data_IF_105698206796
#
_entry.id   IF_105698206796
#
_cell.length_a   1.000
_cell.length_b   1.000
_cell.length_c   1.000
_cell.angle_alpha   90.00
_cell.angle_beta   90.00
_cell.angle_gamma   90.00
#
_symmetry.space_group_name_H-M   'P 1'
#
loop_
_entity.id
_entity.type
_entity.pdbx_description
1 polymer ?
#
# COMPACT_ATOMS: atom_id res chain seq x y z
N UNK A 1 -2.43 -1.32 21.74
CA UNK A 1 -2.70 -1.26 20.79
C UNK A 1 -3.37 0.03 20.10
N UNK A 2 -2.87 0.03 18.77
CA UNK A 2 -3.78 1.10 17.77
C UNK A 2 -4.54 1.06 16.83
N UNK A 3 -5.83 2.09 16.57
CA UNK A 3 -6.72 0.82 15.66
C UNK A 3 -7.48 1.99 15.38
N UNK A 4 -7.75 1.99 13.89
CA UNK A 4 -7.61 3.21 12.99
C UNK A 4 -8.80 2.77 11.68
N UNK A 5 -9.37 4.06 10.77
CA UNK A 5 -9.90 3.39 9.56
C UNK A 5 -9.28 3.76 8.26
N UNK A 6 -9.23 2.94 7.38
CA UNK A 6 -9.40 3.75 5.76
C UNK A 6 -10.48 4.86 5.61
N UNK A 7 -10.23 6.15 5.70
CA UNK A 7 -10.97 7.28 5.39
C UNK A 7 -10.55 8.20 4.05
N UNK A 8 -11.92 8.33 3.74
CA UNK A 8 -11.72 9.11 2.47
C UNK A 8 -11.47 10.74 2.31
N UNK A 9 -10.35 11.12 1.57
CA UNK A 9 -10.11 12.16 1.41
C UNK A 9 -10.68 13.04 0.69
N UNK A 10 -11.48 12.57 0.02
CA UNK A 10 -12.67 13.53 -0.86
C UNK A 10 -12.93 14.76 -0.29
N UNK A 11 -12.75 15.74 -1.34
CA UNK A 11 -12.99 17.23 -0.65
C UNK A 11 -11.78 17.96 0.12
N UNK A 12 -11.28 17.21 0.94
CA UNK A 12 -10.05 17.94 1.59
C UNK A 12 -9.44 16.53 2.34
N UNK A 13 -7.86 16.59 1.99
CA UNK A 13 -7.12 16.07 3.45
C UNK A 13 -7.69 15.89 4.90
N UNK A 14 -7.72 17.50 5.06
CA UNK A 14 -7.91 17.20 6.72
C UNK A 14 -9.75 16.98 7.23
N UNK A 15 -10.23 16.73 6.02
CA UNK A 15 -11.56 15.73 6.42
C UNK A 15 -11.52 14.44 6.90
N UNK A 16 -10.18 13.78 6.52
CA UNK A 16 -10.06 12.29 6.84
C UNK A 16 -9.29 12.07 8.45
N UNK A 17 -8.94 13.04 8.95
CA UNK A 17 -8.16 13.46 10.54
C UNK A 17 -9.73 14.35 11.11
N UNK A 18 -10.52 14.98 10.37
CA UNK A 18 -11.79 15.14 11.81
C UNK A 18 -12.28 13.80 11.85
N UNK A 19 -12.75 13.42 10.64
CA UNK A 19 -13.33 12.22 10.70
C UNK A 19 -13.09 10.78 12.07
N UNK A 20 -11.28 10.71 11.81
CA UNK A 20 -10.51 9.78 12.56
C UNK A 20 -10.58 10.40 14.03
N UNK A 21 -10.94 11.57 14.43
CA UNK A 21 -11.07 11.71 15.81
C UNK A 21 -12.44 11.81 16.34
N UNK A 22 -13.47 12.17 15.38
CA UNK A 22 -14.99 11.54 15.84
C UNK A 22 -14.89 10.48 16.19
N UNK A 23 -14.30 9.61 15.54
CA UNK A 23 -14.45 7.64 15.80
C UNK A 23 -13.22 7.41 16.71
N UNK A 24 -12.60 8.20 17.78
CA UNK A 24 -11.77 7.67 18.47
C UNK A 24 -10.50 7.20 17.70
N UNK A 25 -9.71 7.42 16.79
CA UNK A 25 -8.94 6.51 16.01
C UNK A 25 -7.50 6.81 16.36
N UNK A 26 -6.59 5.92 16.59
CA UNK A 26 -5.33 6.08 17.48
C UNK A 26 -4.54 6.06 15.76
N UNK A 27 -4.99 5.38 14.94
CA UNK A 27 -4.29 5.46 13.15
C UNK A 27 -5.16 5.23 12.23
N UNK A 28 -4.40 6.14 11.09
CA UNK A 28 -5.37 6.29 10.09
C UNK A 28 -4.34 5.49 8.56
N UNK A 29 -5.79 5.17 7.65
CA UNK A 29 -5.34 4.88 6.46
C UNK A 29 -5.81 5.93 5.17
N UNK A 30 -5.27 6.12 4.65
CA UNK A 30 -5.88 7.43 3.35
C UNK A 30 -5.60 6.53 2.17
N UNK A 31 -6.38 7.12 0.90
CA UNK A 31 -5.78 7.20 -0.52
C UNK A 31 -5.11 8.68 -0.72
N UNK A 32 -3.67 8.85 -1.44
CA UNK A 32 -3.01 10.17 -1.72
C UNK A 32 -3.62 10.64 -2.91
N UNK A 33 -4.89 10.34 -3.10
CA UNK A 33 -5.50 11.18 -4.08
C UNK A 33 -6.74 9.97 -5.03
N UNK A 34 -7.10 10.45 -6.01
CA UNK A 34 -8.66 9.17 -6.50
C UNK A 34 -7.73 7.36 -6.15
N UNK A 35 -8.31 7.11 -5.98
CA UNK A 35 -7.88 5.50 -6.32
C UNK A 35 -8.20 4.82 -7.52
N UNK A 36 -9.28 5.62 -8.31
CA UNK A 36 -10.13 5.90 -9.61
C UNK A 36 -8.87 6.07 -10.82
N UNK A 37 -7.55 6.41 -10.83
CA UNK A 37 -7.01 7.59 -11.51
C UNK A 37 -5.90 7.41 -11.77
N UNK A 38 -4.70 7.34 -12.92
CA UNK A 38 -3.39 7.15 -13.10
C UNK A 38 -2.92 8.64 -12.64
N UNK A 39 -3.87 9.48 -13.54
CA UNK A 39 -3.47 10.50 -13.28
C UNK A 39 -4.03 11.90 -12.27
N UNK A 40 -3.31 11.89 -11.31
CA UNK A 40 -4.08 12.83 -9.84
C UNK A 40 -2.83 14.09 -9.56
N UNK A 41 -4.08 15.07 -9.41
CA UNK A 41 -3.29 16.45 -9.24
C UNK A 41 -2.43 16.61 -8.38
N UNK A 42 -1.34 17.79 -8.53
CA UNK A 42 0.04 17.80 -7.82
C UNK A 42 -0.62 18.03 -5.99
N UNK A 43 -0.05 17.28 -5.65
CA UNK A 43 -0.58 17.39 -4.25
C UNK A 43 0.18 19.48 -3.75
N UNK A 44 -0.74 20.12 -3.35
CA UNK A 44 0.10 21.06 -2.81
C UNK A 44 0.71 21.11 -1.49
N UNK A 45 2.68 21.39 -1.21
CA UNK A 45 2.64 21.58 -0.61
C UNK A 45 2.74 22.05 0.95
N UNK A 46 1.94 23.50 0.70
CA UNK A 46 0.89 23.53 1.89
C UNK A 46 0.01 23.12 2.56
N UNK A 47 -0.85 22.02 1.74
CA UNK A 47 -1.99 21.45 1.81
C UNK A 47 -1.49 19.93 3.05
N UNK A 48 -0.60 19.30 2.25
CA UNK A 48 0.45 18.26 3.17
C UNK A 48 1.02 18.86 4.00
N UNK A 49 1.69 20.01 4.34
CA UNK A 49 2.01 20.31 5.40
C UNK A 49 0.97 20.23 6.48
N UNK A 50 -0.01 21.24 6.42
CA UNK A 50 -1.37 21.55 7.06
C UNK A 50 -1.72 20.25 7.61
N UNK A 51 -1.78 19.19 6.69
CA UNK A 51 -2.33 17.70 7.15
C UNK A 51 -1.35 17.16 7.75
N UNK A 52 -0.04 16.96 7.84
CA UNK A 52 0.80 16.70 8.41
C UNK A 52 1.26 17.36 10.22
N UNK A 53 0.99 18.01 9.84
CA UNK A 53 1.07 19.30 11.24
C UNK A 53 -0.71 18.79 12.18
N UNK A 54 -1.70 18.25 11.86
CA UNK A 54 -2.78 18.03 12.30
C UNK A 54 -3.18 16.21 12.31
N UNK A 55 -2.47 15.62 11.62
CA UNK A 55 -1.92 14.15 11.97
C UNK A 55 -1.28 14.45 13.48
N UNK A 56 -0.08 15.08 13.65
CA UNK A 56 0.82 15.25 14.52
C UNK A 56 0.31 15.39 15.72
N UNK A 57 -0.59 16.59 15.51
CA UNK A 57 -1.12 17.03 16.79
C UNK A 57 -1.93 15.98 17.08
N UNK A 58 -3.07 15.61 16.72
CA UNK A 58 -4.23 14.55 17.09
C UNK A 58 -3.03 13.24 17.26
N UNK A 59 -2.38 13.03 17.22
CA UNK A 59 -1.49 11.60 17.88
C UNK A 59 -1.66 10.29 16.67
N UNK A 60 -2.14 10.79 15.48
CA UNK A 60 -2.82 9.71 14.32
C UNK A 60 -1.83 9.13 14.21
N UNK A 61 -1.10 7.83 14.25
CA UNK A 61 0.11 7.08 13.95
C UNK A 61 -0.39 5.58 14.60
N UNK A 62 0.04 4.87 13.34
CA UNK A 62 0.54 5.26 11.67
C UNK A 62 -0.09 6.04 11.20
N UNK A 63 0.51 6.63 10.22
CA UNK A 63 -0.49 7.08 8.77
C UNK A 63 0.14 6.24 7.50
N UNK A 64 -1.01 5.68 7.37
CA UNK A 64 -0.83 4.60 5.89
C UNK A 64 -1.47 5.32 4.97
N UNK A 65 -0.44 5.49 3.56
CA UNK A 65 -1.09 5.74 2.32
C UNK A 65 -1.22 4.69 1.61
N UNK A 66 -2.44 4.22 1.10
CA UNK A 66 -2.54 2.64 0.07
C UNK A 66 -2.77 3.68 -1.69
N UNK A 67 -1.79 2.53 -1.97
CA UNK A 67 -1.80 2.65 -3.22
C UNK A 67 -3.39 2.30 -4.21
N UNK A 68 -2.91 3.08 -5.54
CA UNK A 68 -4.43 3.10 -6.23
C UNK A 68 -4.99 1.88 -6.67
N UNK A 69 -6.29 1.07 -6.47
CA UNK A 69 -6.41 -0.50 -7.16
C UNK A 69 -6.28 -0.57 -8.22
N UNK A 70 -5.38 0.21 -9.47
CA UNK A 70 -5.19 0.67 -10.85
C UNK A 70 -3.82 -0.45 -10.89
N UNK A 71 -2.65 -0.25 -9.79
CA UNK A 71 -1.67 -0.45 -10.04
C UNK A 71 -1.48 -2.13 -9.74
N UNK A 72 -0.55 -2.48 -10.88
CA UNK A 72 -0.53 -3.79 -11.12
C UNK A 72 1.14 -3.67 -11.77
N UNK A 73 1.79 -4.06 -10.21
CA UNK A 73 3.53 -4.25 -10.37
C UNK A 73 4.03 -6.04 -11.13
N UNK A 74 3.00 -6.71 -10.74
CA UNK A 74 3.28 -7.92 -11.70
C UNK A 74 2.87 -8.12 -13.28
N UNK A 75 2.37 -7.21 -13.54
CA UNK A 75 1.44 -6.92 -14.56
C UNK A 75 2.29 -7.29 -16.19
N UNK A 76 1.85 -8.47 -16.66
CA UNK A 76 2.85 -8.36 -17.98
C UNK A 76 2.90 -7.67 -18.89
N UNK A 77 1.91 -6.70 -18.87
CA UNK A 77 1.43 -5.56 -19.89
C UNK A 77 2.70 -4.88 -19.40
N UNK A 78 3.64 -3.96 -20.23
CA UNK A 78 4.74 -3.26 -20.02
C UNK A 78 4.28 -1.51 -19.68
N UNK A 79 2.94 -1.59 -19.93
CA UNK A 79 2.39 0.11 -20.41
C UNK A 79 2.08 0.02 -19.06
N UNK A 80 1.22 -0.55 -18.50
CA UNK A 80 0.19 -1.11 -17.08
C UNK A 80 1.49 -1.38 -15.87
N UNK A 81 2.08 -1.94 -16.18
CA UNK A 81 3.56 -2.05 -15.21
C UNK A 81 4.37 -0.83 -15.22
N UNK A 82 4.71 0.11 -16.07
CA UNK A 82 5.52 1.39 -15.96
C UNK A 82 4.83 2.65 -15.43
N UNK A 83 3.22 2.44 -15.69
CA UNK A 83 2.01 3.45 -14.86
C UNK A 83 2.30 3.17 -13.47
N UNK A 84 1.68 1.70 -12.93
CA UNK A 84 1.76 0.90 -11.86
C UNK A 84 3.24 1.41 -10.79
N UNK A 85 4.25 1.41 -11.52
CA UNK A 85 5.83 1.98 -11.25
C UNK A 85 5.70 3.84 -10.67
N UNK A 86 5.51 3.99 -11.78
CA UNK A 86 5.37 5.49 -11.53
C UNK A 86 3.75 5.83 -10.62
N UNK A 87 2.99 5.34 -10.54
CA UNK A 87 2.04 5.45 -9.11
C UNK A 87 2.15 5.30 -7.75
N UNK A 88 3.14 4.04 -7.88
CA UNK A 88 3.50 4.35 -6.20
C UNK A 88 5.08 4.68 -6.03
N UNK A 89 5.80 5.28 -6.68
CA UNK A 89 6.55 6.63 -6.79
C UNK A 89 5.84 7.77 -6.23
N UNK A 90 4.85 8.48 -6.63
CA UNK A 90 4.14 9.10 -6.28
C UNK A 90 3.55 9.21 -5.35
N UNK A 91 3.34 7.77 -4.94
CA UNK A 91 2.57 8.02 -3.33
C UNK A 91 3.27 7.34 -2.50
N UNK A 92 4.58 7.40 -3.09
CA UNK A 92 6.13 7.21 -1.68
C UNK A 92 6.52 8.64 -1.51
N UNK A 93 6.18 9.62 -2.10
CA UNK A 93 6.38 11.15 -2.52
C UNK A 93 5.47 12.03 -1.95
N UNK A 94 4.27 11.53 -2.39
CA UNK A 94 3.40 11.90 -1.63
C UNK A 94 3.16 11.64 0.00
N UNK A 95 3.20 10.58 0.56
CA UNK A 95 3.35 9.81 1.44
C UNK A 95 4.34 10.35 2.31
N UNK A 96 5.76 10.97 1.89
CA UNK A 96 7.08 11.77 2.43
C UNK A 96 6.16 12.87 3.23
N UNK A 97 6.27 13.78 1.83
CA UNK A 97 5.36 15.28 1.90
C UNK A 97 4.27 15.38 3.59
N UNK A 98 3.59 14.25 3.07
CA UNK A 98 2.28 14.15 4.24
C UNK A 98 2.91 13.99 5.51
N UNK A 99 3.72 13.31 5.62
CA UNK A 99 4.86 12.53 6.77
C UNK A 99 4.15 11.12 7.53
N UNK A 100 3.60 10.73 6.20
CA UNK A 100 3.30 8.99 6.50
C UNK A 100 4.40 7.97 6.60
N UNK A 101 3.77 7.22 7.50
CA UNK A 101 4.54 6.26 7.76
C UNK A 101 4.98 5.04 7.30
N UNK A 102 3.74 4.75 6.35
CA UNK A 102 3.95 3.50 5.19
C UNK A 102 3.04 4.01 3.97
N UNK A 103 3.08 3.17 2.67
CA UNK A 103 2.60 2.85 1.95
C UNK A 103 2.72 1.41 1.33
N UNK A 104 1.19 0.82 1.32
CA UNK A 104 0.60 0.12 1.25
C UNK A 104 0.54 -0.17 -0.22
N UNK A 105 0.65 -1.62 -0.95
CA UNK A 105 0.48 -1.77 -2.12
C UNK A 105 0.34 -2.93 -2.57
N UNK A 106 -0.69 -4.10 -2.80
CA UNK A 106 -1.10 -5.14 -3.93
C UNK A 106 0.33 -5.71 -4.50
N UNK A 107 0.41 -6.90 -4.28
CA UNK A 107 1.85 -7.49 -4.97
C UNK A 107 1.19 -7.64 -6.93
N UNK A 108 -0.55 -7.05 -7.25
CA UNK A 108 -0.43 -7.48 -8.49
C UNK A 108 -1.13 -8.40 -8.90
N UNK A 109 -1.11 -8.65 -10.10
CA UNK A 109 -1.62 -9.83 -10.98
C UNK A 109 -1.18 -10.28 -11.98
N UNK A 110 -1.02 -11.68 -12.57
CA UNK A 110 0.63 -12.00 -13.58
C UNK A 110 -0.74 -12.29 -14.70
N UNK A 111 -1.88 -12.12 -14.96
CA UNK A 111 -2.64 -11.82 -16.27
C UNK A 111 -2.60 -13.49 -17.06
N UNK A 112 -2.62 -14.49 -16.51
CA UNK A 112 -1.66 -15.69 -17.48
C UNK A 112 -0.37 -15.75 -17.62
N UNK A 113 0.62 -14.97 -17.15
CA UNK A 113 1.97 -15.32 -17.54
C UNK A 113 2.41 -16.24 -16.71
N UNK A 114 1.56 -16.52 -16.02
CA UNK A 114 2.12 -17.38 -14.58
C UNK A 114 3.11 -16.96 -13.50
N UNK A 115 2.65 -17.06 -12.26
CA UNK A 115 2.81 -17.02 -10.92
C UNK A 115 5.00 -16.38 -10.87
N UNK A 116 5.33 -16.89 -11.79
CA UNK A 116 6.62 -17.38 -11.96
C UNK A 116 7.40 -16.13 -12.32
N UNK A 117 6.88 -15.69 -13.48
CA UNK A 117 6.88 -14.69 -14.42
C UNK A 117 6.28 -13.06 -13.61
N UNK A 118 5.18 -13.47 -12.86
CA UNK A 118 4.21 -12.40 -12.19
C UNK A 118 5.35 -11.82 -11.31
N UNK A 119 6.37 -12.74 -10.29
CA UNK A 119 6.68 -12.43 -9.06
C UNK A 119 8.13 -11.95 -9.49
N UNK A 120 8.82 -12.32 -10.51
CA UNK A 120 10.03 -11.71 -11.60
C UNK A 120 9.76 -10.33 -11.77
N UNK A 121 8.77 -10.22 -12.64
CA UNK A 121 7.85 -8.92 -12.63
C UNK A 121 7.92 -8.05 -11.60
N UNK A 122 7.57 -8.19 -10.72
CA UNK A 122 6.80 -7.98 -9.17
C UNK A 122 8.13 -7.15 -9.21
N UNK A 123 9.35 -8.31 -8.52
CA UNK A 123 10.82 -8.19 -8.15
C UNK A 123 11.37 -7.00 -8.58
N UNK A 124 11.32 -6.81 -10.16
CA UNK A 124 11.89 -5.68 -11.19
C UNK A 124 11.34 -4.33 -10.68
N UNK A 125 9.86 -4.25 -10.79
CA UNK A 125 8.95 -3.09 -10.17
C UNK A 125 9.73 -2.60 -9.19
N UNK A 126 9.38 -3.65 -7.63
CA UNK A 126 10.07 -3.42 -6.65
C UNK A 126 11.31 -2.65 -6.70
N UNK A 127 12.65 -2.95 -7.21
CA UNK A 127 13.53 -2.48 -7.57
C UNK A 127 14.06 -1.35 -7.95
N UNK A 128 12.76 -1.24 -8.81
CA UNK A 128 12.62 0.48 -9.16
C UNK A 128 11.81 1.38 -8.90
N UNK A 129 10.94 0.82 -7.79
CA UNK A 129 10.48 1.63 -6.79
C UNK A 129 11.35 2.10 -5.82
N UNK A 130 12.05 1.07 -5.13
CA UNK A 130 13.19 1.79 -4.26
C UNK A 130 14.04 2.66 -5.02
N UNK A 131 14.62 2.26 -5.86
CA UNK A 131 16.19 3.18 -5.98
C UNK A 131 15.22 4.56 -6.75
N UNK A 132 14.23 5.04 -7.19
CA UNK A 132 13.57 5.97 -7.41
C UNK A 132 12.65 6.53 -6.38
N UNK A 133 12.12 6.39 -5.64
CA UNK A 133 11.37 6.71 -4.19
C UNK A 133 12.34 7.26 -3.01
N UNK A 134 11.53 8.51 -2.04
CA UNK A 134 12.35 9.09 -1.13
C UNK A 134 12.67 8.11 -0.55
N UNK A 135 13.40 8.19 1.01
CA UNK A 135 13.24 7.51 2.30
C UNK A 135 12.64 7.98 3.11
N UNK A 136 11.85 7.72 4.19
CA UNK A 136 11.04 7.82 4.95
C UNK A 136 10.08 6.78 4.89
N UNK A 137 8.96 6.69 4.37
CA UNK A 137 7.80 5.46 4.32
C UNK A 137 8.18 4.10 4.09
N UNK A 138 8.25 3.20 4.74
CA UNK A 138 8.04 1.96 4.11
C UNK A 138 7.16 1.57 3.55
N UNK A 139 7.47 1.15 2.04
CA UNK A 139 6.68 0.21 1.30
C UNK A 139 6.10 -1.24 1.91
N UNK A 140 5.01 -1.58 2.34
CA UNK A 140 4.23 -2.60 2.53
C UNK A 140 3.53 -3.63 1.37
N UNK A 141 3.78 -4.71 1.24
CA UNK A 141 3.13 -5.41 0.80
C UNK A 141 2.29 -6.48 1.12
N UNK A 142 0.83 -6.28 0.46
CA UNK A 142 -0.19 -6.49 1.29
C UNK A 142 -0.44 -8.29 0.48
N UNK A 143 -0.80 -9.13 1.31
CA UNK A 143 -1.48 -10.40 1.37
C UNK A 143 -2.42 -10.22 0.40
N UNK A 144 -2.92 -11.40 -0.92
CA UNK A 144 -3.95 -11.07 -1.12
C UNK A 144 -5.23 -12.61 -0.87
N UNK A 145 -6.06 -12.26 -1.87
CA UNK A 145 -7.18 -13.47 -1.54
C UNK A 145 -6.78 -14.36 -2.84
N UNK A 146 -5.45 -14.15 -3.42
CA UNK A 146 -5.79 -15.67 -4.59
C UNK A 146 -6.19 -15.70 -5.67
N UNK A 147 -7.40 -14.48 -6.20
CA UNK A 147 -8.67 -14.52 -6.68
C UNK A 147 -8.21 -14.48 -8.28
N UNK A 148 -8.71 -15.58 -9.12
CA UNK A 148 -8.16 -15.28 -10.36
C UNK A 148 -6.29 -15.41 -10.93
N UNK A 149 -5.95 -14.54 -10.81
CA UNK A 149 -4.42 -14.53 -11.25
C UNK A 149 -3.57 -13.42 -10.08
N UNK A 150 -4.27 -13.35 -9.12
CA UNK A 150 -4.00 -13.22 -7.55
C UNK A 150 -2.03 -13.03 -7.35
N UNK A 151 -1.13 -12.90 -6.87
CA UNK A 151 0.01 -13.19 -6.51
C UNK A 151 -0.19 -12.31 -5.02
N UNK A 152 0.20 -13.18 -4.09
CA UNK A 152 0.48 -12.89 -2.78
C UNK A 152 -0.48 -13.50 -1.74
N UNK A 153 -1.10 -14.49 -2.47
CA UNK A 153 -2.05 -15.27 -1.77
C UNK A 153 -1.35 -16.56 -0.56
N UNK A 154 -0.31 -16.98 -1.20
CA UNK A 154 0.73 -18.20 -0.24
C UNK A 154 2.58 -17.18 0.05
N UNK A 155 2.58 -17.37 1.59
CA UNK A 155 3.82 -17.04 2.06
C UNK A 155 4.28 -17.42 1.55
N UNK A 156 4.93 -18.32 0.68
CA UNK A 156 6.16 -18.22 -0.08
C UNK A 156 6.21 -16.82 -1.36
N UNK A 157 4.74 -16.76 -1.86
CA UNK A 157 5.21 -15.35 -2.77
C UNK A 157 5.97 -14.48 -2.06
N UNK A 158 6.05 -13.94 -0.66
CA UNK A 158 6.02 -13.13 -0.08
C UNK A 158 7.78 -12.90 0.03
N UNK A 159 8.52 -13.95 0.85
CA UNK A 159 10.10 -14.09 0.54
C UNK A 159 10.34 -14.32 -0.35
N UNK A 160 10.01 -14.87 -1.41
CA UNK A 160 9.91 -14.64 -3.13
C UNK A 160 10.58 -13.47 -3.75
N UNK A 161 9.56 -12.01 -2.94
CA UNK A 161 9.56 -10.47 -3.61
C UNK A 161 10.02 -10.18 -2.60
N UNK A 162 10.36 -10.11 -1.07
CA UNK A 162 11.36 -9.61 -0.45
C UNK A 162 13.14 -9.88 -0.45
N UNK A 163 13.14 -11.30 -1.09
CA UNK A 163 14.54 -11.71 -1.13
C UNK A 163 15.55 -10.77 -1.93
N UNK A 164 16.15 -10.14 -1.06
CA UNK A 164 17.78 -9.33 -1.75
C UNK A 164 17.18 -7.77 -1.78
N UNK A 165 16.05 -7.48 -1.32
CA UNK A 165 15.54 -6.05 -1.09
C UNK A 165 16.25 -5.36 0.42
N UNK A 166 16.62 -4.31 0.09
CA UNK A 166 16.85 -3.24 1.40
C UNK A 166 16.13 -3.22 2.50
N UNK A 167 16.92 -4.00 3.50
CA UNK A 167 16.02 -4.01 4.76
C UNK A 167 15.54 -2.41 5.35
N UNK A 168 14.42 -2.48 6.16
CA UNK A 168 13.92 -1.38 6.59
C UNK A 168 13.14 -0.64 5.54
N UNK A 169 13.35 -1.29 4.36
CA UNK A 169 12.59 -0.39 3.38
C UNK A 169 11.27 -1.15 2.69
N UNK A 170 11.41 -2.24 2.13
CA UNK A 170 10.04 -2.96 2.55
C UNK A 170 9.48 -3.83 3.56
N UNK A 171 8.08 -3.98 3.68
CA UNK A 171 7.26 -4.99 4.94
C UNK A 171 6.43 -5.29 3.96
N UNK A 172 5.76 -6.35 5.13
CA UNK A 172 4.19 -6.67 4.88
C UNK A 172 3.19 -5.96 5.22
N UNK A 173 2.01 -5.95 4.70
CA UNK A 173 0.76 -5.76 5.69
C UNK A 173 -0.09 -6.98 5.51
N UNK A 174 -0.69 -7.21 6.58
CA UNK A 174 -1.58 -8.21 6.39
C UNK A 174 -3.22 -7.55 6.94
N UNK A 175 -3.53 -8.32 5.80
CA UNK A 175 -5.10 -8.23 5.33
C UNK A 175 -5.49 -9.44 5.88
N UNK A 176 -6.65 -9.88 6.94
CA UNK A 176 -6.15 -10.94 8.12
C UNK A 176 -7.90 -11.59 6.74
N UNK A 177 -8.87 -10.94 6.32
CA UNK A 177 -9.89 -11.19 5.44
C UNK A 177 -9.49 -12.11 4.46
N UNK A 178 -7.96 -11.51 3.57
CA UNK A 178 -7.48 -11.89 2.76
C UNK A 178 -6.83 -13.51 3.21
N UNK A 179 -5.91 -13.48 4.23
CA UNK A 179 -5.62 -14.78 4.70
C UNK A 179 -6.55 -15.47 5.29
N UNK A 180 -7.69 -15.04 5.67
CA UNK A 180 -8.67 -15.81 5.60
C UNK A 180 -9.24 -16.94 4.79
N UNK A 181 -8.93 -15.91 3.52
CA UNK A 181 -9.85 -16.61 2.31
C UNK A 181 -8.53 -17.57 1.48
N UNK A 182 -7.29 -17.20 1.76
CA UNK A 182 -6.25 -17.57 1.05
C UNK A 182 -5.59 -18.80 1.56
N UNK A 183 -5.08 -18.89 2.36
CA UNK A 183 -3.89 -19.89 3.37
C UNK A 183 -4.33 -20.54 4.57
N UNK A 184 -5.18 -19.22 5.48
CA UNK A 184 -5.18 -19.88 6.88
C UNK A 184 -6.91 -19.37 7.48
N UNK A 185 -7.55 -20.73 7.75
CA UNK A 185 -8.90 -20.55 7.99
C UNK A 185 -9.13 -19.81 9.59
N UNK A 186 -8.81 -18.36 9.50
CA UNK A 186 -9.30 -18.14 10.88
C UNK A 186 -10.64 -18.04 11.78
N UNK A 187 -11.03 -18.63 11.44
CA UNK A 187 -12.47 -19.17 12.11
C UNK A 187 -12.22 -20.49 13.38
N UNK A 188 -11.37 -21.37 12.97
CA UNK A 188 -10.82 -22.14 13.73
C UNK A 188 -10.59 -22.23 14.92
N UNK A 189 -11.24 -22.62 15.94
CA UNK A 189 -10.30 -22.39 17.43
C UNK A 189 -8.71 -22.94 17.51
N UNK A 190 -8.33 -23.25 16.55
CA UNK A 190 -6.58 -23.98 16.56
C UNK A 190 -6.03 -22.85 16.02
N UNK A 191 -6.56 -21.68 15.19
CA UNK A 191 -6.05 -20.62 14.81
C UNK A 191 -4.82 -21.02 13.40
N UNK A 192 -4.65 -20.30 12.42
CA UNK A 192 -3.55 -20.77 11.59
C UNK A 192 -2.68 -21.54 12.05
N UNK A 193 -2.73 -22.74 10.95
CA UNK A 193 -1.77 -23.71 10.90
C UNK A 193 -0.38 -23.19 10.83
#
# INVERSE_FOLDING_TARGET
MRFGFHLSTAGALLRAVKQALDRGCDALQIFAGSPRAWRRPPLEPGEARRFRAKVDEAGLRPLVVHSPYLVNLASPEPEVRRRSIEAVIEDMRRAKLMGADFVVVHMGHHKGAGEREGLRLLRDSLHKILECSPKGPVLLLENSAGAGTEIGYDPSHWERALRGLPEGRVGLCLDVAHAHQSFCDLSAPQGAK
#
